data_IF_567426920965
#
_entry.id   IF_567426920965
#
_cell.length_a   1.000
_cell.length_b   1.000
_cell.length_c   1.000
_cell.angle_alpha   90.00
_cell.angle_beta   90.00
_cell.angle_gamma   90.00
#
_symmetry.space_group_name_H-M   'P 1'
#
loop_
_entity.id
_entity.type
_entity.pdbx_description
1 polymer ?
#
# COMPACT_ATOMS: atom_id res chain seq x y z
N UNK A 1 11.37 65.46 -15.75
CA UNK A 1 11.52 66.13 -17.23
C UNK A 1 11.78 64.56 -18.12
N UNK A 2 11.48 64.15 -19.44
CA UNK A 2 12.01 63.53 -20.34
C UNK A 2 13.40 64.58 -20.91
N UNK A 3 13.42 63.88 -22.07
CA UNK A 3 13.59 62.69 -23.08
C UNK A 3 14.76 61.95 -23.30
N UNK A 4 14.44 61.04 -24.34
CA UNK A 4 15.29 60.44 -25.82
C UNK A 4 16.77 59.61 -25.67
N UNK A 5 16.86 58.77 -26.47
CA UNK A 5 16.77 58.30 -27.73
C UNK A 5 17.55 57.51 -28.32
N UNK A 6 17.69 56.18 -29.19
CA UNK A 6 16.66 56.01 -29.99
C UNK A 6 17.19 54.44 -30.92
N UNK A 7 17.18 54.10 -32.08
CA UNK A 7 17.76 53.45 -33.02
C UNK A 7 18.09 51.88 -32.79
N UNK A 8 17.23 50.91 -33.12
CA UNK A 8 17.20 50.29 -34.70
C UNK A 8 18.23 49.72 -34.60
N UNK A 9 18.02 48.43 -35.13
CA UNK A 9 18.84 47.75 -36.49
C UNK A 9 18.01 46.35 -36.90
N UNK A 10 16.68 46.49 -37.55
CA UNK A 10 16.00 45.58 -38.23
C UNK A 10 16.87 44.58 -39.17
N UNK A 11 16.89 43.42 -39.15
CA UNK A 11 17.27 42.75 -40.44
C UNK A 11 16.23 42.08 -40.94
N UNK A 12 15.29 42.36 -41.64
CA UNK A 12 14.81 41.49 -42.49
C UNK A 12 15.57 40.14 -43.10
N UNK A 13 15.13 38.91 -43.18
CA UNK A 13 15.68 38.15 -43.88
C UNK A 13 14.11 37.03 -44.44
N UNK A 14 13.58 37.40 -45.49
CA UNK A 14 12.41 36.74 -46.58
C UNK A 14 12.98 36.19 -46.91
N UNK A 15 12.66 34.68 -46.70
CA UNK A 15 13.48 33.45 -47.79
C UNK A 15 11.90 32.81 -47.90
N UNK A 16 11.40 33.11 -49.07
CA UNK A 16 10.11 32.43 -49.58
C UNK A 16 11.23 31.59 -50.30
N UNK A 17 10.56 30.31 -50.19
CA UNK A 17 10.37 29.47 -51.48
C UNK A 17 9.44 27.99 -50.81
N UNK A 18 8.99 27.22 -52.20
CA UNK A 18 8.83 25.70 -51.87
C UNK A 18 8.18 25.19 -51.28
N UNK A 19 6.82 25.57 -51.33
CA UNK A 19 5.60 24.42 -50.96
C UNK A 19 6.30 22.50 -52.00
N UNK A 20 7.17 21.90 -51.33
CA UNK A 20 7.43 20.63 -51.87
C UNK A 20 6.53 20.12 -50.89
N UNK A 21 4.92 19.20 -51.19
CA UNK A 21 4.06 18.46 -50.71
C UNK A 21 5.22 17.22 -50.25
N UNK A 22 5.33 16.76 -49.28
CA UNK A 22 5.77 15.14 -48.72
C UNK A 22 4.36 14.49 -48.71
N UNK A 23 3.94 13.75 -49.29
CA UNK A 23 3.09 12.21 -49.16
C UNK A 23 2.65 12.35 -47.85
N UNK A 24 1.59 12.56 -47.78
CA UNK A 24 0.86 11.58 -46.42
C UNK A 24 1.37 10.23 -45.91
N UNK A 25 2.50 9.64 -45.94
CA UNK A 25 2.47 8.14 -44.64
C UNK A 25 1.76 8.66 -43.87
N UNK A 26 0.39 7.62 -44.16
CA UNK A 26 -0.05 7.70 -42.88
C UNK A 26 0.68 6.35 -42.38
N UNK A 27 1.49 6.62 -41.66
CA UNK A 27 2.11 5.48 -40.79
C UNK A 27 1.24 5.14 -39.38
N UNK A 28 0.19 4.72 -39.49
CA UNK A 28 -0.46 4.12 -38.50
C UNK A 28 0.94 3.63 -38.05
N UNK A 29 1.70 3.87 -36.86
CA UNK A 29 2.33 3.35 -35.83
C UNK A 29 1.33 2.55 -34.90
N UNK A 30 1.20 1.25 -35.48
CA UNK A 30 0.32 0.51 -34.55
C UNK A 30 1.14 0.09 -33.39
N UNK A 31 0.98 0.97 -32.53
CA UNK A 31 1.87 0.51 -31.01
C UNK A 31 1.62 -0.89 -31.31
N UNK A 32 2.27 -1.53 -30.81
CA UNK A 32 2.94 -3.15 -31.01
C UNK A 32 1.73 -3.31 -29.89
N UNK A 33 0.50 -3.91 -29.63
CA UNK A 33 -0.03 -4.38 -29.14
C UNK A 33 0.77 -5.19 -27.86
N UNK A 34 0.86 -4.82 -26.66
CA UNK A 34 2.01 -5.66 -25.73
C UNK A 34 0.73 -6.96 -25.86
N UNK A 35 1.71 -8.73 -25.60
CA UNK A 35 1.61 -9.64 -26.23
C UNK A 35 0.40 -9.67 -25.18
N UNK A 36 -0.81 -10.36 -25.76
CA UNK A 36 -2.29 -10.12 -24.54
C UNK A 36 -1.81 -11.38 -23.20
N UNK A 37 -1.25 -11.07 -22.44
CA UNK A 37 -0.90 -12.00 -21.24
C UNK A 37 -1.99 -12.88 -20.70
N UNK A 38 -1.86 -14.30 -21.19
CA UNK A 38 -2.89 -15.16 -21.39
C UNK A 38 -2.95 -15.49 -19.89
N UNK A 39 -4.03 -14.84 -18.91
CA UNK A 39 -4.70 -14.76 -17.50
C UNK A 39 -5.04 -16.44 -17.51
N UNK A 40 -5.06 -16.89 -16.56
CA UNK A 40 -4.92 -17.72 -16.02
C UNK A 40 -6.29 -18.38 -15.36
N UNK A 41 -7.73 -17.70 -15.37
CA UNK A 41 -8.96 -17.34 -15.06
C UNK A 41 -9.74 -18.57 -14.02
N UNK A 42 -8.81 -19.68 -13.86
CA UNK A 42 -9.58 -20.38 -12.23
C UNK A 42 -8.76 -19.71 -11.60
N UNK A 43 -7.86 -18.78 -11.32
CA UNK A 43 -7.15 -18.70 -9.96
C UNK A 43 -7.11 -16.90 -10.37
N UNK A 44 -7.84 -16.95 -10.87
CA UNK A 44 -8.47 -14.82 -11.18
C UNK A 44 -9.79 -14.97 -10.82
N UNK A 45 -9.52 -13.50 -9.69
CA UNK A 45 -10.88 -12.76 -10.25
C UNK A 45 -11.26 -11.42 -10.61
N UNK A 46 -12.25 -10.98 -10.66
CA UNK A 46 -12.15 -9.77 -11.67
C UNK A 46 -12.84 -8.21 -10.78
N UNK A 47 -11.89 -7.39 -11.05
CA UNK A 47 -12.14 -5.79 -10.58
C UNK A 47 -12.63 -5.09 -12.00
N UNK A 48 -13.83 -4.58 -11.70
CA UNK A 48 -14.30 -3.55 -12.22
C UNK A 48 -14.36 -4.11 -14.43
N UNK A 49 -14.31 -5.64 -14.35
CA UNK A 49 -14.82 -6.61 -15.33
C UNK A 49 -13.17 -7.00 -16.22
N UNK A 50 -12.47 -6.27 -15.09
CA UNK A 50 -10.69 -7.08 -15.55
C UNK A 50 -10.10 -8.02 -14.73
N UNK A 51 -9.63 -9.02 -15.70
CA UNK A 51 -8.62 -9.85 -14.39
C UNK A 51 -8.12 -9.88 -13.41
N UNK A 52 -7.86 -10.18 -12.52
CA UNK A 52 -6.66 -9.91 -11.39
C UNK A 52 -6.04 -11.39 -10.94
N UNK A 53 -4.71 -11.66 -10.93
CA UNK A 53 -4.19 -13.45 -10.40
C UNK A 53 -3.87 -12.89 -8.97
N UNK A 54 -4.39 -13.17 -7.56
CA UNK A 54 -3.46 -12.43 -6.42
C UNK A 54 -2.71 -14.06 -6.64
N UNK A 55 -1.31 -14.02 -5.63
CA UNK A 55 -0.49 -14.65 -5.40
C UNK A 55 -0.90 -15.91 -4.54
N UNK A 56 -0.57 -17.21 -4.53
CA UNK A 56 -1.08 -18.17 -3.76
C UNK A 56 -0.41 -17.77 -1.97
N UNK A 57 0.28 -16.73 -1.97
CA UNK A 57 1.09 -16.29 -1.06
C UNK A 57 -0.31 -15.55 0.08
N UNK A 58 -1.07 -15.00 -0.87
CA UNK A 58 -2.06 -13.81 -0.54
C UNK A 58 -3.27 -14.76 0.16
N UNK A 59 -3.81 -16.09 -0.56
CA UNK A 59 -4.40 -16.71 0.43
C UNK A 59 -6.37 -15.98 0.47
N UNK A 60 -5.95 -15.53 -0.84
CA UNK A 60 -7.20 -14.15 -1.33
C UNK A 60 -8.55 -15.38 -0.95
N UNK A 61 -9.15 -14.96 0.11
CA UNK A 61 -10.72 -15.00 0.39
C UNK A 61 -11.98 -14.51 -0.67
N UNK A 62 -11.83 -13.36 -0.64
CA UNK A 62 -13.03 -12.51 -1.37
C UNK A 62 -12.83 -11.19 -1.43
N UNK A 63 -13.27 -10.46 -2.26
CA UNK A 63 -13.32 -8.63 -2.37
C UNK A 63 -15.02 -8.40 -2.03
N UNK A 64 -14.21 -7.68 -0.79
CA UNK A 64 -15.24 -7.33 -0.19
C UNK A 64 -16.12 -5.97 -0.54
N UNK A 65 -15.31 -4.61 -0.65
CA UNK A 65 -15.89 -3.52 -2.05
C UNK A 65 -15.17 -2.93 -2.40
N UNK A 66 -15.31 -2.48 -3.52
CA UNK A 66 -14.58 -1.48 -4.24
C UNK A 66 -15.03 -0.65 -4.05
N UNK A 67 -15.02 0.95 -3.58
CA UNK A 67 -16.04 1.91 -4.02
C UNK A 67 -14.74 3.25 -4.10
N UNK A 68 -15.04 4.04 -5.03
CA UNK A 68 -13.96 5.45 -5.09
C UNK A 68 -12.48 4.56 -5.73
N UNK A 69 -11.86 5.25 -4.65
CA UNK A 69 -10.68 4.83 -4.65
C UNK A 69 -9.86 3.64 -3.92
N UNK A 70 -10.32 3.30 -3.29
CA UNK A 70 -10.39 1.93 -2.35
C UNK A 70 -10.65 0.67 -2.64
N UNK A 71 -9.82 -0.27 -2.99
CA UNK A 71 -9.28 -1.53 -2.95
C UNK A 71 -9.35 -2.58 -1.68
N UNK A 72 -10.73 -3.18 -1.45
CA UNK A 72 -10.83 -3.92 -0.29
C UNK A 72 -10.86 -5.69 -0.59
N UNK A 73 -9.76 -6.27 0.17
CA UNK A 73 -9.82 -7.42 -0.25
C UNK A 73 -9.28 -8.16 1.32
N UNK A 74 -10.15 -9.13 1.33
CA UNK A 74 -10.43 -10.50 2.45
C UNK A 74 -9.45 -11.16 2.34
N UNK A 75 -8.36 -11.55 3.33
CA UNK A 75 -7.52 -12.18 2.81
C UNK A 75 -6.91 -13.46 4.43
N UNK A 76 -6.31 -14.18 3.82
CA UNK A 76 -6.34 -15.34 5.30
C UNK A 76 -4.44 -15.53 5.38
N UNK A 77 -3.87 -14.74 4.08
CA UNK A 77 -2.74 -14.88 4.10
C UNK A 77 -1.91 -14.99 5.71
N UNK A 78 -1.03 -15.12 6.18
CA UNK A 78 -0.86 -15.09 7.89
C UNK A 78 0.49 -14.54 7.81
N UNK A 79 0.94 -13.13 6.72
CA UNK A 79 1.20 -11.41 6.82
C UNK A 79 0.73 -10.80 7.43
N UNK A 80 -0.72 -11.15 7.18
CA UNK A 80 -1.91 -10.23 7.47
C UNK A 80 -2.15 -10.31 9.09
N UNK A 81 -1.93 -11.45 9.49
CA UNK A 81 -1.71 -11.66 11.25
C UNK A 81 -0.45 -11.10 11.77
N UNK A 82 0.79 -11.25 10.91
CA UNK A 82 1.99 -11.45 10.82
C UNK A 82 2.52 -10.11 10.38
N UNK A 83 2.36 -9.26 10.44
CA UNK A 83 3.29 -8.14 9.08
C UNK A 83 4.49 -8.29 9.86
N UNK A 84 5.39 -8.34 10.86
CA UNK A 84 6.47 -8.13 11.06
C UNK A 84 7.01 -9.17 11.38
N UNK A 85 6.31 -10.67 11.35
CA UNK A 85 6.85 -11.79 11.55
C UNK A 85 6.15 -12.47 13.30
N UNK A 86 6.35 -13.55 13.88
CA UNK A 86 5.32 -14.01 14.98
C UNK A 86 6.08 -13.78 15.55
N UNK A 87 6.24 -12.74 16.26
CA UNK A 87 6.54 -12.01 17.94
C UNK A 87 4.99 -12.63 18.64
N UNK A 88 5.84 -13.30 19.73
CA UNK A 88 4.53 -14.03 20.50
C UNK A 88 4.84 -13.19 22.01
N UNK A 89 5.34 -12.60 22.07
CA UNK A 89 5.66 -11.90 23.61
C UNK A 89 6.84 -10.81 23.08
N UNK A 90 7.29 -10.24 24.31
CA UNK A 90 7.83 -8.96 24.63
C UNK A 90 9.39 -8.90 24.02
N UNK A 91 10.05 -10.47 24.80
CA UNK A 91 11.43 -10.28 24.35
C UNK A 91 11.56 -10.64 22.92
N UNK A 92 10.81 -11.09 21.91
CA UNK A 92 10.47 -11.16 20.23
C UNK A 92 10.70 -10.06 19.82
N UNK A 93 10.47 -8.94 20.27
CA UNK A 93 11.17 -7.55 19.81
C UNK A 93 12.01 -6.99 19.25
N UNK A 94 13.11 -7.77 20.14
CA UNK A 94 14.12 -7.05 19.89
C UNK A 94 15.12 -8.12 18.81
N UNK A 95 14.59 -9.14 18.55
CA UNK A 95 14.81 -9.81 17.20
C UNK A 95 14.44 -9.99 16.02
N UNK A 96 13.01 -9.26 16.46
CA UNK A 96 11.97 -9.11 15.24
C UNK A 96 12.67 -7.72 14.31
N UNK A 97 11.75 -7.78 13.40
CA UNK A 97 11.71 -6.20 12.16
C UNK A 97 11.01 -4.95 12.88
N UNK A 98 10.72 -5.02 14.10
CA UNK A 98 10.91 -3.82 15.19
C UNK A 98 11.74 -3.81 15.88
N UNK A 99 13.09 -4.07 15.57
CA UNK A 99 13.86 -4.21 16.78
C UNK A 99 14.47 -2.36 17.54
N UNK A 100 14.32 -1.98 16.26
CA UNK A 100 14.43 -0.22 16.50
C UNK A 100 13.54 0.25 17.21
N UNK A 101 12.22 -0.27 17.85
CA UNK A 101 10.99 0.53 18.66
C UNK A 101 11.45 0.79 20.14
N UNK A 102 11.53 1.55 20.32
CA UNK A 102 11.33 2.02 22.04
C UNK A 102 9.50 0.83 22.14
N UNK A 103 10.11 0.33 23.19
CA UNK A 103 8.95 -0.40 23.86
C UNK A 103 8.85 0.10 25.47
N UNK A 104 7.32 0.30 25.54
CA UNK A 104 6.40 0.86 26.52
C UNK A 104 5.55 0.17 27.27
N UNK A 105 5.58 -0.72 28.56
CA UNK A 105 5.03 -1.49 28.70
C UNK A 105 3.61 -0.45 29.48
N UNK A 106 2.12 -0.62 29.11
CA UNK A 106 1.36 0.33 29.95
C UNK A 106 0.48 -1.12 30.26
N UNK A 107 -0.77 -0.86 31.57
CA UNK A 107 -1.55 -1.46 32.37
C UNK A 107 -2.67 -0.25 32.16
N UNK A 108 -3.66 -1.26 31.11
CA UNK A 108 -4.93 -0.36 30.91
C UNK A 108 -6.37 -0.99 31.31
N UNK A 109 -7.14 -0.59 32.27
CA UNK A 109 -7.95 -0.77 32.72
C UNK A 109 -9.72 -1.05 31.66
N UNK A 110 -10.36 -2.12 31.67
CA UNK A 110 -10.95 -2.16 30.77
C UNK A 110 -12.20 -3.16 31.47
N UNK A 111 -13.71 -3.05 31.20
CA UNK A 111 -14.04 -4.01 31.70
C UNK A 111 -14.60 -4.97 32.61
N UNK A 112 -13.82 -5.65 31.99
CA UNK A 112 -13.67 -6.97 32.33
C UNK A 112 -12.02 -7.38 33.18
N UNK A 113 -11.41 -6.30 33.06
CA UNK A 113 -10.10 -6.64 33.83
C UNK A 113 -8.85 -5.57 33.65
N UNK A 114 -7.88 -5.95 34.10
CA UNK A 114 -6.77 -5.12 33.39
C UNK A 114 -5.47 -5.54 33.14
N UNK A 115 -5.20 -5.00 31.71
CA UNK A 115 -4.31 -5.83 30.32
C UNK A 115 -3.09 -5.08 30.51
N UNK A 116 -2.14 -6.01 29.70
CA UNK A 116 -0.70 -5.52 29.78
C UNK A 116 -0.52 -5.33 28.42
N UNK A 117 -0.34 -3.73 27.79
CA UNK A 117 -0.42 -3.88 26.63
C UNK A 117 1.40 -3.11 26.30
N UNK A 118 1.48 -3.25 25.34
CA UNK A 118 3.35 -2.66 24.64
C UNK A 118 2.96 -1.75 23.90
N UNK A 119 2.72 -0.56 24.03
CA UNK A 119 3.40 0.86 23.10
C UNK A 119 4.68 0.96 22.69
N UNK A 120 4.71 0.94 21.44
CA UNK A 120 5.74 0.79 20.45
C UNK A 120 6.08 1.81 19.58
N UNK A 121 7.40 2.88 19.98
CA UNK A 121 7.51 3.77 19.27
C UNK A 121 8.57 4.14 18.34
N UNK A 122 8.48 4.40 17.28
CA UNK A 122 9.89 4.67 16.49
C UNK A 122 9.36 5.99 15.39
N UNK A 123 10.46 6.99 15.99
CA UNK A 123 10.14 8.17 14.76
C UNK A 123 8.52 8.65 14.80
N UNK A 124 7.98 8.55 14.18
CA UNK A 124 6.81 8.66 13.62
C UNK A 124 5.58 7.87 13.77
N UNK A 125 6.34 6.61 13.80
CA UNK A 125 5.74 5.37 13.67
C UNK A 125 5.14 4.82 14.90
N UNK A 126 4.37 4.21 15.55
CA UNK A 126 3.51 3.72 16.65
C UNK A 126 2.38 2.37 16.44
N UNK A 127 3.07 1.66 17.40
CA UNK A 127 2.11 0.70 17.15
C UNK A 127 1.52 0.02 18.63
N UNK A 128 0.73 -0.74 18.95
CA UNK A 128 0.18 -0.82 19.87
C UNK A 128 -0.19 -2.48 20.10
N UNK A 129 0.45 -2.91 20.98
CA UNK A 129 0.65 -4.45 20.98
C UNK A 129 -0.35 -5.03 22.28
N UNK A 130 -1.32 -6.13 21.72
CA UNK A 130 -1.49 -7.27 23.18
C UNK A 130 -1.73 -8.25 22.36
N UNK A 131 -0.62 -9.25 23.30
CA UNK A 131 -0.25 -10.86 23.49
C UNK A 131 -1.70 -11.15 24.49
N UNK A 132 -2.65 -11.96 23.39
CA UNK A 132 -3.55 -13.01 23.97
C UNK A 132 -3.08 -13.92 25.17
N UNK A 133 -3.22 -14.15 26.21
CA UNK A 133 -2.89 -15.21 27.12
C UNK A 133 -3.59 -16.27 26.95
N UNK A 134 -5.05 -16.35 25.95
CA UNK A 134 -6.06 -17.40 26.83
C UNK A 134 -5.44 -18.66 25.54
N UNK A 135 -5.65 -19.59 26.14
CA UNK A 135 -5.06 -20.50 25.56
C UNK A 135 -6.23 -20.80 24.19
N UNK A 136 -7.27 -20.48 24.18
CA UNK A 136 -8.09 -20.94 22.82
C UNK A 136 -7.90 -19.94 21.93
N UNK A 137 -7.35 -18.37 21.54
CA UNK A 137 -6.94 -17.30 21.19
C UNK A 137 -5.96 -17.89 20.55
N UNK A 138 -6.39 -18.69 19.80
CA UNK A 138 -5.37 -19.59 18.77
C UNK A 138 -5.24 -18.77 17.37
N UNK A 139 -5.51 -17.77 16.51
CA UNK A 139 -5.59 -17.01 15.70
C UNK A 139 -5.62 -15.12 15.23
N UNK A 140 -5.35 -15.09 16.26
CA UNK A 140 -5.26 -13.51 16.60
C UNK A 140 -3.53 -13.18 16.16
N UNK A 141 -3.73 -11.53 15.72
CA UNK A 141 -2.64 -10.82 15.62
C UNK A 141 -2.58 -9.88 16.63
N UNK A 142 -1.26 -9.90 17.42
CA UNK A 142 -0.84 -9.12 18.41
C UNK A 142 -0.63 -7.94 18.24
N UNK A 143 -0.98 -7.60 16.96
CA UNK A 143 -0.99 -6.04 16.53
C UNK A 143 -2.24 -5.32 16.60
N UNK A 144 -2.41 -4.85 17.92
CA UNK A 144 -4.08 -4.11 18.31
C UNK A 144 -4.16 -2.96 17.31
N UNK A 145 -3.48 -1.57 17.06
CA UNK A 145 -3.77 -0.66 16.31
C UNK A 145 -1.97 -0.49 15.90
N UNK A 146 -2.21 0.89 15.25
CA UNK A 146 -0.78 1.20 14.79
C UNK A 146 -1.07 1.97 13.23
N UNK A 147 -0.06 2.82 13.37
CA UNK A 147 0.74 4.09 12.04
C UNK A 147 1.56 3.40 12.00
N UNK A 148 2.42 3.80 11.20
CA UNK A 148 3.36 3.50 10.29
C UNK A 148 3.38 4.44 9.05
N UNK A 149 4.90 5.03 9.18
CA UNK A 149 4.94 6.51 8.37
C UNK A 149 6.32 6.37 8.12
N UNK A 150 7.71 5.74 8.14
CA UNK A 150 8.88 5.94 8.30
C UNK A 150 9.64 4.97 7.20
N UNK A 151 10.48 5.15 6.54
CA UNK A 151 10.80 4.30 5.48
C UNK A 151 11.59 2.96 5.40
N UNK A 152 12.43 2.38 7.14
CA UNK A 152 13.08 1.83 7.55
C UNK A 152 12.39 0.75 8.55
N UNK A 153 10.86 0.99 8.41
CA UNK A 153 10.18 0.02 8.62
C UNK A 153 9.67 -0.97 8.28
N UNK A 154 9.89 -2.19 8.26
CA UNK A 154 10.15 -3.63 7.24
C UNK A 154 8.99 -4.42 7.61
N UNK A 155 8.09 -4.95 6.45
CA UNK A 155 7.13 -5.72 6.80
C UNK A 155 7.84 -7.16 6.27
N UNK A 156 7.09 -8.50 6.84
CA UNK A 156 7.64 -9.69 6.12
C UNK A 156 7.37 -10.04 4.73
N UNK A 157 7.09 -9.22 4.20
CA UNK A 157 6.67 -10.02 2.30
C UNK A 157 7.06 -8.58 1.62
N UNK A 158 7.87 -7.75 2.32
CA UNK A 158 8.69 -6.76 2.04
C UNK A 158 8.41 -4.91 1.12
N UNK A 159 6.92 -4.86 1.99
CA UNK A 159 6.17 -3.94 1.77
C UNK A 159 7.18 -2.61 3.05
N UNK A 160 7.38 -1.64 2.65
CA UNK A 160 7.74 -0.49 3.26
C UNK A 160 7.52 0.75 2.95
N UNK A 161 7.15 2.19 3.54
CA UNK A 161 7.00 3.49 3.10
C UNK A 161 7.50 4.01 2.18
N UNK A 162 7.41 4.74 0.93
CA UNK A 162 8.12 5.10 0.00
C UNK A 162 8.22 4.26 -1.03
N UNK A 163 7.71 2.75 -1.34
CA UNK A 163 7.77 1.78 -1.92
C UNK A 163 6.97 2.08 -3.15
N UNK A 164 7.28 2.60 -4.57
CA UNK A 164 6.06 2.69 -5.34
C UNK A 164 4.66 1.56 -5.58
N UNK A 165 4.09 2.14 -6.07
CA UNK A 165 2.30 1.48 -5.78
C UNK A 165 2.65 0.52 -6.72
N UNK A 166 3.46 0.20 -7.81
CA UNK A 166 3.33 -0.88 -8.27
C UNK A 166 4.06 -2.21 -7.92
N UNK A 167 5.25 -1.20 -7.74
CA UNK A 167 5.56 -2.96 -6.69
C UNK A 167 5.23 -3.26 -5.37
N UNK A 168 4.24 -2.32 -5.05
CA UNK A 168 3.26 -3.05 -4.06
C UNK A 168 2.10 -3.81 -4.42
N UNK A 169 1.72 -3.84 -5.73
CA UNK A 169 0.82 -4.93 -6.48
C UNK A 169 1.73 -5.77 -6.90
N UNK A 170 2.83 -5.76 -7.17
CA UNK A 170 3.38 -6.83 -7.43
C UNK A 170 4.11 -7.56 -5.98
N UNK A 171 3.85 -6.81 -5.09
CA UNK A 171 3.92 -8.15 -3.99
C UNK A 171 2.78 -9.05 -3.40
N UNK A 172 1.27 -8.67 -3.78
CA UNK A 172 0.56 -9.48 -3.48
C UNK A 172 -0.41 -9.90 -4.72
N UNK A 173 -0.27 -9.93 -6.08
CA UNK A 173 -0.82 -9.85 -7.55
C UNK A 173 0.50 -10.65 -8.59
N UNK A 174 0.40 -11.98 -8.40
CA UNK A 174 1.06 -12.22 -10.14
C UNK A 174 0.61 -11.72 -11.11
N UNK A 175 -0.10 -11.49 -11.65
CA UNK A 175 -0.83 -10.29 -12.62
C UNK A 175 -2.03 -9.23 -12.56
N UNK A 176 -1.58 -7.95 -12.11
CA UNK A 176 -2.69 -6.92 -11.97
C UNK A 176 -2.13 -5.89 -13.10
N UNK A 177 -3.41 -5.64 -13.70
CA UNK A 177 -3.06 -4.23 -14.60
C UNK A 177 -3.05 -3.11 -14.72
N UNK A 178 -2.18 -2.74 -15.07
CA UNK A 178 -1.25 -1.32 -15.42
C UNK A 178 -2.15 -0.12 -15.27
N UNK A 179 -3.87 -0.34 -15.64
CA UNK A 179 -4.55 0.67 -16.37
C UNK A 179 -5.51 0.52 -14.66
N UNK A 180 -5.43 -0.87 -13.98
CA UNK A 180 -5.97 -0.14 -12.69
C UNK A 180 -5.19 -0.15 -11.28
N UNK A 181 -3.88 0.32 -11.58
CA UNK A 181 -3.00 0.50 -10.14
C UNK A 181 -3.47 2.49 -9.92
N UNK A 182 -3.45 2.93 -10.99
CA UNK A 182 -4.07 4.18 -10.73
C UNK A 182 -5.61 4.86 -9.89
N UNK A 183 -5.81 3.75 -10.24
CA UNK A 183 -7.47 4.04 -9.76
C UNK A 183 -7.49 3.67 -8.01
N UNK A 184 -6.52 2.90 -7.78
CA UNK A 184 -6.64 2.37 -6.02
C UNK A 184 -5.56 3.40 -5.25
N UNK A 185 -6.06 4.44 -4.62
CA UNK A 185 -4.96 4.85 -3.92
C UNK A 185 -5.11 4.59 -2.22
N UNK A 186 -6.26 4.37 -2.05
CA UNK A 186 -6.05 3.03 -1.02
C UNK A 186 -6.27 1.50 -1.33
N UNK A 187 -5.65 0.79 -0.31
CA UNK A 187 -5.77 -0.86 -0.23
C UNK A 187 -6.08 -1.16 0.68
N UNK A 188 -6.85 -1.85 1.26
CA UNK A 188 -7.32 -2.54 2.61
C UNK A 188 -7.64 -4.11 2.49
N UNK A 189 -6.47 -4.39 3.20
CA UNK A 189 -6.51 -5.66 3.75
C UNK A 189 -7.04 -6.38 4.96
N UNK A 190 -8.19 -6.82 4.86
CA UNK A 190 -9.26 -7.51 6.11
C UNK A 190 -8.60 -9.03 6.19
N UNK A 191 -8.53 -9.10 7.53
CA UNK A 191 -8.30 -10.68 7.70
C UNK A 191 -9.70 -11.79 7.71
N UNK A 192 -9.40 -12.23 7.33
CA UNK A 192 -10.74 -13.45 6.43
C UNK A 192 -11.28 -13.87 7.95
N UNK A 193 -10.61 -14.03 9.24
CA UNK A 193 -11.46 -14.21 10.58
C UNK A 193 -11.39 -12.58 10.88
N UNK A 194 -12.33 -12.59 11.79
CA UNK A 194 -12.67 -10.76 11.83
C UNK A 194 -11.60 -10.78 13.35
N UNK A 195 -10.19 -9.82 12.72
CA UNK A 195 -9.84 -9.78 13.60
C UNK A 195 -8.89 -8.10 13.39
N UNK A 196 -7.82 -8.30 12.23
CA UNK A 196 -7.30 -7.12 11.71
C UNK A 196 -7.16 -6.50 10.84
N UNK A 197 -6.97 -5.25 10.32
CA UNK A 197 -7.36 -4.46 9.27
C UNK A 197 -5.85 -3.45 9.03
N UNK A 198 -5.74 -3.68 7.88
CA UNK A 198 -4.49 -2.86 7.26
C UNK A 198 -5.01 -2.47 6.24
N UNK A 199 -4.35 -0.72 6.71
CA UNK A 199 -5.01 0.28 5.62
C UNK A 199 -4.04 0.82 4.90
N UNK A 200 -3.45 0.62 3.64
CA UNK A 200 -2.60 0.74 2.95
C UNK A 200 -2.45 2.59 2.14
N UNK A 201 -2.21 3.59 2.47
CA UNK A 201 -2.64 4.60 1.68
C UNK A 201 -1.34 5.45 0.64
N UNK A 202 -1.43 5.42 -0.79
CA UNK A 202 -0.93 5.76 -1.77
C UNK A 202 -0.71 7.20 -2.16
N UNK A 203 0.12 7.81 -1.80
CA UNK A 203 0.49 9.48 -2.51
C UNK A 203 1.19 9.55 -3.46
N UNK A 204 1.49 10.35 -4.75
CA UNK A 204 2.40 10.77 -5.93
C UNK A 204 3.11 8.90 -6.32
N UNK A 205 1.95 8.03 -6.32
CA UNK A 205 2.71 6.82 -7.04
C UNK A 205 3.86 5.95 -5.91
N UNK A 206 3.60 6.54 -4.95
CA UNK A 206 4.71 5.63 -3.65
C UNK A 206 3.33 5.59 -2.20
N UNK A 207 3.37 4.33 -2.00
CA UNK A 207 3.11 3.98 -0.12
C UNK A 207 3.22 5.09 0.58
N UNK A 208 2.91 6.25 1.18
CA UNK A 208 2.93 6.77 2.04
C UNK A 208 2.64 6.57 3.87
N UNK A 209 1.55 5.91 4.29
CA UNK A 209 1.65 5.19 4.83
C UNK A 209 0.83 3.59 5.36
N UNK A 210 1.16 3.11 6.50
CA UNK A 210 0.26 2.06 6.24
C UNK A 210 -0.68 2.28 8.24
N UNK A 211 -1.86 1.92 8.29
CA UNK A 211 -2.83 1.88 9.38
C UNK A 211 -3.17 0.19 9.85
N UNK A 212 -2.97 0.01 10.82
CA UNK A 212 -3.49 -1.10 11.80
C UNK A 212 -4.92 -1.14 12.46
N UNK A 213 -5.82 -1.34 11.99
CA UNK A 213 -6.81 -1.34 13.15
C UNK A 213 -7.81 -2.72 13.44
N UNK A 214 -7.48 -3.35 14.50
CA UNK A 214 -8.75 -4.46 14.78
C UNK A 214 -10.15 -3.99 14.83
N UNK A 215 -10.93 -5.08 15.15
CA UNK A 215 -12.46 -4.86 15.89
C UNK A 215 -12.47 -4.75 16.82
N UNK A 216 -11.73 -4.96 18.17
CA UNK A 216 -11.83 -5.09 19.41
C UNK A 216 -12.88 -3.83 19.76
N UNK A 217 -13.66 -3.83 20.54
CA UNK A 217 -14.88 -3.24 21.40
C UNK A 217 -13.92 -2.23 22.55
N UNK A 218 -12.34 -2.48 22.98
CA UNK A 218 -11.50 -1.65 24.02
C UNK A 218 -11.17 -0.56 23.25
N UNK A 219 -11.27 0.78 23.48
CA UNK A 219 -10.70 1.97 23.36
C UNK A 219 -9.44 2.24 24.02
N UNK A 220 -8.64 2.18 23.74
CA UNK A 220 -7.20 1.96 24.40
C UNK A 220 -5.95 3.07 23.62
N UNK A 221 -6.03 4.07 24.20
CA UNK A 221 -4.93 5.32 23.38
C UNK A 221 -3.18 5.02 23.21
N UNK A 222 -2.86 5.25 22.41
CA UNK A 222 -0.75 5.46 22.11
C UNK A 222 0.05 6.02 23.50
#
# INVERSE_FOLDING_TARGET
MKPSFCVYLIVFYLFVNACSNPQSHSGISQAKKAPATKVDTTKSFKIANTWVTPKPSLDFNALNKFAGDTLDLVVCGKYVYEPFGGIKSKKDFKSSLLSSFLVINRMEREDSGTFEFNSLRHNKSKLLFFFDTDPEASAHSSVFKGEIYDADVHFVNGIKIGMPTANFYNTLFDYFPVELISNYHVVVLESCVQDIIHTYTFKNGKLESVKFANDSYWKVDY
#
